data_IF_765900398080
#
_entry.id   IF_765900398080
#
_cell.length_a   1.000
_cell.length_b   1.000
_cell.length_c   1.000
_cell.angle_alpha   90.00
_cell.angle_beta   90.00
_cell.angle_gamma   90.00
#
_symmetry.space_group_name_H-M   'P 1'
#
loop_
_entity.id
_entity.type
_entity.pdbx_description
1 polymer ?
#
# COMPACT_ATOMS: atom_id res chain seq x y z
N UNK A 1 -22.30 -0.95 -1.06
CA UNK A 1 -22.02 0.08 -0.99
C UNK A 1 -21.09 0.63 -1.01
N UNK A 2 -20.51 1.78 -2.05
CA UNK A 2 -19.36 2.50 -2.02
C UNK A 2 -18.62 3.10 -0.90
N UNK A 3 -17.41 2.70 -0.74
CA UNK A 3 -16.83 2.76 0.73
C UNK A 3 -15.66 3.97 0.71
N UNK A 4 -14.77 3.95 -0.98
CA UNK A 4 -14.03 4.66 -1.20
C UNK A 4 -14.00 5.36 -1.91
N UNK A 5 -13.43 6.39 -2.74
CA UNK A 5 -12.76 7.22 -3.52
C UNK A 5 -11.77 7.54 -3.95
N UNK A 6 -10.89 7.41 -5.28
CA UNK A 6 -9.58 7.86 -5.31
C UNK A 6 -9.77 9.09 -5.93
N UNK A 7 -8.71 10.29 -5.04
CA UNK A 7 -8.42 11.43 -5.03
C UNK A 7 -8.20 11.59 -6.31
N UNK A 8 -7.40 10.50 -7.16
CA UNK A 8 -6.48 11.11 -8.78
C UNK A 8 -7.63 10.91 -9.84
N UNK A 9 -8.28 9.62 -9.87
CA UNK A 9 -8.98 8.56 -11.08
C UNK A 9 -10.36 9.14 -10.79
N UNK A 10 -10.85 9.45 -9.34
CA UNK A 10 -12.50 9.77 -9.17
C UNK A 10 -13.40 8.04 -9.27
N UNK A 11 -12.28 6.95 -9.21
CA UNK A 11 -12.72 5.96 -8.92
C UNK A 11 -13.65 5.21 -7.88
N UNK A 12 -14.38 4.79 -7.75
CA UNK A 12 -15.35 4.44 -6.51
C UNK A 12 -16.21 3.15 -6.56
N UNK A 13 -15.53 2.88 -5.11
CA UNK A 13 -15.93 1.04 -4.91
C UNK A 13 -15.92 0.46 -3.50
N UNK A 14 -15.33 -0.53 -3.80
CA UNK A 14 -15.48 -0.97 -1.80
C UNK A 14 -13.62 -1.25 -1.83
N UNK A 15 -13.77 -1.68 -0.24
CA UNK A 15 -12.40 -2.13 -0.08
C UNK A 15 -11.64 -3.63 -0.25
N UNK A 16 -12.92 -4.17 -0.57
CA UNK A 16 -12.32 -5.67 -0.98
C UNK A 16 -11.83 -5.69 -2.82
N UNK A 17 -12.17 -3.96 -3.36
CA UNK A 17 -11.63 -3.69 -4.44
C UNK A 17 -10.21 -3.51 -4.18
N UNK A 18 -10.10 -3.12 -3.30
CA UNK A 18 -8.73 -2.36 -3.29
C UNK A 18 -7.57 -3.22 -3.30
N UNK A 19 -6.61 -3.42 -4.04
CA UNK A 19 -5.50 -3.97 -3.99
C UNK A 19 -4.74 -3.35 -2.33
N UNK A 20 -4.48 -4.45 -1.54
CA UNK A 20 -3.10 -4.05 -0.59
C UNK A 20 -1.74 -4.38 -1.21
N UNK A 21 -1.58 -3.26 -0.40
CA UNK A 21 0.36 -3.40 -0.76
C UNK A 21 1.10 -3.60 0.53
N UNK A 22 2.18 -3.54 0.85
CA UNK A 22 3.25 -4.00 1.66
C UNK A 22 3.90 -2.77 2.08
N UNK A 23 3.79 -1.92 2.92
CA UNK A 23 4.20 -0.53 4.01
C UNK A 23 4.80 -0.97 4.92
N UNK A 24 6.19 -0.31 4.71
CA UNK A 24 7.31 0.17 5.70
C UNK A 24 6.61 0.66 6.72
N UNK A 25 6.75 -0.32 8.28
CA UNK A 25 6.13 -0.04 9.69
C UNK A 25 7.19 1.23 10.26
N UNK A 26 8.26 1.44 9.82
CA UNK A 26 9.02 2.85 10.45
C UNK A 26 9.03 3.78 9.71
N UNK A 27 9.01 3.67 8.12
CA UNK A 27 8.64 4.95 7.73
C UNK A 27 7.74 5.20 6.47
N UNK A 28 6.55 4.57 6.40
CA UNK A 28 5.57 4.55 5.81
C UNK A 28 5.57 4.38 4.47
N UNK A 29 6.90 4.18 3.75
CA UNK A 29 6.75 4.20 2.63
C UNK A 29 6.53 2.69 2.06
N UNK A 30 6.10 2.65 0.73
CA UNK A 30 5.53 1.60 0.05
C UNK A 30 4.58 1.85 -1.04
N UNK A 31 3.73 2.34 -1.11
CA UNK A 31 2.84 3.03 -2.33
C UNK A 31 3.68 3.68 -3.43
N UNK A 32 4.47 4.40 -3.34
CA UNK A 32 5.77 4.66 -4.58
C UNK A 32 6.48 3.61 -4.94
N UNK A 33 6.28 2.90 -6.48
CA UNK A 33 6.70 1.85 -6.95
C UNK A 33 8.26 1.65 -6.81
N UNK A 34 8.80 2.68 -6.66
CA UNK A 34 10.16 2.63 -6.42
C UNK A 34 10.53 2.98 -5.19
N UNK A 35 9.69 2.85 -4.03
CA UNK A 35 10.27 2.04 -2.71
C UNK A 35 9.14 1.31 -2.08
N UNK A 36 9.02 0.16 -3.14
CA UNK A 36 7.79 -0.70 -3.02
C UNK A 36 8.90 -1.71 -1.62
N UNK A 37 8.33 -2.00 -0.75
CA UNK A 37 8.96 -3.35 0.16
C UNK A 37 9.60 -4.63 -0.94
N UNK A 38 10.65 -4.75 -0.38
CA UNK A 38 11.73 -5.92 -1.88
C UNK A 38 11.75 -6.94 -0.93
N UNK A 39 11.64 -8.05 -1.69
CA UNK A 39 11.46 -9.56 -1.27
C UNK A 39 12.66 -10.27 -1.66
N UNK A 40 13.57 -10.44 -0.79
CA UNK A 40 15.00 -11.61 -0.90
C UNK A 40 15.08 -12.33 -0.21
N UNK A 41 14.35 -13.78 -0.89
CA UNK A 41 14.11 -15.24 0.50
C UNK A 41 12.81 -14.69 1.52
N UNK A 42 13.09 -14.78 2.56
CA UNK A 42 12.32 -14.91 3.51
C UNK A 42 12.51 -13.34 4.29
N UNK A 43 13.46 -12.27 3.68
CA UNK A 43 13.40 -11.19 3.71
C UNK A 43 12.72 -10.14 3.84
N UNK A 44 12.28 -9.38 4.52
CA UNK A 44 12.00 -8.13 3.53
C UNK A 44 12.74 -6.95 3.79
N UNK A 45 12.80 -5.72 2.80
CA UNK A 45 13.40 -5.09 3.25
C UNK A 45 12.87 -3.58 2.42
N UNK A 46 12.58 -2.45 3.16
CA UNK A 46 12.50 -1.32 2.66
C UNK A 46 13.51 -0.75 1.97
N UNK A 47 13.49 -0.45 0.70
CA UNK A 47 14.39 0.44 -0.30
C UNK A 47 14.39 1.68 0.15
N UNK A 48 13.48 2.53 0.90
CA UNK A 48 13.78 4.04 1.34
C UNK A 48 14.42 4.08 3.18
N UNK A 49 14.07 3.06 3.86
CA UNK A 49 15.40 3.19 5.15
C UNK A 49 15.87 1.84 5.35
N UNK A 50 16.39 1.88 6.52
CA UNK A 50 17.04 0.38 7.17
C UNK A 50 16.18 -0.55 7.75
N UNK A 51 15.25 -0.58 7.16
CA UNK A 51 14.42 -1.25 8.18
C UNK A 51 13.79 -2.73 7.42
N UNK A 52 14.46 -4.27 7.88
CA UNK A 52 14.50 -5.07 7.25
C UNK A 52 13.63 -6.10 8.15
N UNK A 53 13.10 -7.14 7.88
CA UNK A 53 12.32 -8.10 8.91
C UNK A 53 12.46 -9.72 8.13
N UNK A 54 12.77 -10.57 9.00
CA UNK A 54 12.38 -11.86 8.30
C UNK A 54 11.32 -12.29 9.00
N UNK A 55 10.51 -11.50 9.77
CA UNK A 55 9.13 -12.64 10.78
C UNK A 55 8.15 -11.42 11.28
N UNK A 56 8.56 -10.35 10.92
CA UNK A 56 7.30 -8.91 11.17
C UNK A 56 6.75 -8.78 9.89
N UNK A 57 5.67 -8.42 9.87
CA UNK A 57 4.58 -8.47 8.57
C UNK A 57 4.75 -6.83 8.43
N UNK A 58 4.62 -6.60 6.91
CA UNK A 58 4.60 -4.79 6.72
C UNK A 58 3.76 -4.64 6.94
N UNK A 59 3.02 -3.28 7.04
CA UNK A 59 1.69 -3.22 7.59
C UNK A 59 1.17 -3.15 5.75
N UNK A 60 -0.68 -3.43 5.88
CA UNK A 60 -1.29 -3.78 4.47
C UNK A 60 -1.79 -2.45 4.25
N UNK A 61 -1.41 -1.44 3.12
CA UNK A 61 -2.45 -0.37 3.54
C UNK A 61 -3.17 -0.66 1.59
N UNK A 62 -4.46 -0.17 1.43
CA UNK A 62 -5.21 -0.63 -0.16
C UNK A 62 -4.54 1.12 -0.35
N UNK A 63 -4.46 0.35 -2.24
CA UNK A 63 -4.25 1.29 -3.42
C UNK A 63 -5.57 0.94 -4.44
N UNK A 64 -5.43 2.51 -4.53
CA UNK A 64 -6.89 2.70 -5.92
C UNK A 64 -6.43 1.38 -7.05
N UNK A 65 -7.19 0.15 -7.67
CA UNK A 65 -7.33 -0.40 -8.46
C UNK A 65 -6.57 -0.16 -9.68
N UNK A 66 -7.29 1.15 -9.84
CA UNK A 66 -7.03 1.65 -11.30
C UNK A 66 -6.14 2.42 -11.64
N UNK A 67 -5.54 3.36 -10.38
CA UNK A 67 -4.28 4.12 -11.20
C UNK A 67 -3.14 3.94 -9.71
N UNK A 68 -3.27 2.53 -9.24
CA UNK A 68 -2.66 2.71 -7.92
C UNK A 68 -1.69 3.37 -7.05
N UNK A 69 -2.78 4.35 -7.15
CA UNK A 69 -2.65 5.80 -5.86
C UNK A 69 -2.92 5.39 -4.76
N UNK A 70 -2.41 5.87 -3.48
CA UNK A 70 -2.31 5.52 -1.93
C UNK A 70 -3.26 6.25 -1.41
N UNK A 71 -4.41 7.55 -2.18
CA UNK A 71 -4.98 8.62 -1.95
C UNK A 71 -6.48 7.64 -2.20
N UNK A 72 -6.84 7.11 -1.31
CA UNK A 72 -8.40 6.80 -1.14
C UNK A 72 -9.04 7.70 0.31
N UNK A 73 -10.21 8.01 -0.21
CA UNK A 73 -10.98 8.78 0.76
C UNK A 73 -12.29 7.91 1.09
N UNK A 74 -12.42 7.88 2.16
CA UNK A 74 -13.90 7.37 2.48
C UNK A 74 -15.00 7.89 2.10
N UNK A 75 -16.02 7.63 1.75
CA UNK A 75 -16.95 7.99 1.53
C UNK A 75 -18.28 7.16 1.68
N UNK A 76 -19.01 7.22 2.78
CA UNK A 76 -20.28 6.48 3.39
C UNK A 76 -21.27 5.89 3.04
#
# INVERSE_FOLDING_TARGET
MVKFKCTRCFWEGTEEECPKVSICPDCTTGHNKMYRIMHSGDTLQCPNCAWNSTFSDPLQEPECPKCRDQYLKEIG
#
